data_IF_356920522596
#
_entry.id   IF_356920522596
#
_cell.length_a   1.000
_cell.length_b   1.000
_cell.length_c   1.000
_cell.angle_alpha   90.00
_cell.angle_beta   90.00
_cell.angle_gamma   90.00
#
_symmetry.space_group_name_H-M   'P 1'
#
loop_
_entity.id
_entity.type
_entity.pdbx_description
1 polymer ?
#
# COMPACT_ATOMS: atom_id res chain seq x y z
N UNK A 1 -1.29 -8.07 -26.35
CA UNK A 1 -0.79 -9.30 -26.67
C UNK A 1 0.27 -9.09 -25.56
N UNK A 2 -0.13 -9.03 -23.98
CA UNK A 2 0.50 -8.96 -22.80
C UNK A 2 0.98 -10.24 -22.49
N UNK A 3 2.39 -10.41 -22.97
CA UNK A 3 2.63 -11.97 -22.32
C UNK A 3 3.13 -10.98 -20.74
N UNK A 4 2.27 -11.09 -19.82
CA UNK A 4 2.86 -11.38 -18.71
C UNK A 4 2.62 -12.06 -18.09
N UNK A 5 3.96 -12.56 -17.65
CA UNK A 5 4.63 -13.81 -16.86
C UNK A 5 3.98 -15.03 -16.87
N UNK A 6 3.78 -16.42 -17.53
CA UNK A 6 3.58 -17.53 -17.13
C UNK A 6 4.98 -17.36 -15.73
N UNK A 7 4.18 -16.80 -14.61
CA UNK A 7 4.25 -17.67 -13.08
C UNK A 7 4.22 -18.89 -12.84
N UNK A 8 5.10 -19.49 -13.54
CA UNK A 8 5.22 -21.12 -13.19
C UNK A 8 4.28 -21.89 -12.10
N UNK A 9 3.36 -22.22 -12.38
CA UNK A 9 3.22 -23.24 -11.30
C UNK A 9 4.15 -23.71 -10.29
N UNK A 10 4.65 -23.66 -9.05
CA UNK A 10 5.48 -24.30 -8.19
C UNK A 10 4.76 -25.29 -7.95
N UNK A 11 4.44 -26.46 -8.31
CA UNK A 11 4.03 -27.78 -8.12
C UNK A 11 5.71 -28.46 -6.94
N UNK A 12 4.87 -27.81 -5.82
CA UNK A 12 5.64 -28.36 -4.64
C UNK A 12 4.87 -29.91 -4.52
N UNK A 13 5.47 -30.77 -5.29
CA UNK A 13 5.38 -32.18 -4.79
C UNK A 13 6.13 -32.83 -3.60
N UNK A 14 5.00 -32.70 -2.32
CA UNK A 14 5.40 -33.41 -1.24
C UNK A 14 5.83 -34.69 -1.25
N UNK A 15 6.74 -35.39 -1.63
CA UNK A 15 6.84 -37.35 -1.98
C UNK A 15 6.45 -37.14 -0.18
N UNK A 16 5.29 -37.79 -0.03
CA UNK A 16 4.70 -38.39 0.73
C UNK A 16 5.70 -38.99 1.98
N UNK A 17 6.77 -38.46 2.58
CA UNK A 17 7.33 -39.07 3.94
C UNK A 17 6.28 -38.69 5.17
N UNK A 18 5.78 -39.54 5.92
CA UNK A 18 5.37 -39.38 6.62
C UNK A 18 5.73 -38.19 8.11
N UNK A 19 6.18 -37.14 7.49
CA UNK A 19 6.45 -36.18 8.46
C UNK A 19 5.48 -35.41 9.30
N UNK A 20 5.04 -35.69 10.35
CA UNK A 20 4.08 -34.64 11.01
C UNK A 20 4.88 -33.84 12.23
N UNK A 21 4.62 -32.73 12.20
CA UNK A 21 4.91 -31.57 13.35
C UNK A 21 4.23 -30.53 13.13
N UNK A 22 5.21 -29.39 13.94
CA UNK A 22 5.26 -27.63 14.01
C UNK A 22 6.08 -27.61 14.38
N UNK A 23 6.55 -26.15 13.68
CA UNK A 23 7.03 -25.15 13.94
C UNK A 23 6.63 -23.65 13.82
N UNK A 24 7.43 -23.45 15.16
CA UNK A 24 7.27 -21.79 15.42
C UNK A 24 8.39 -21.17 15.69
N UNK A 25 8.09 -19.63 14.87
CA UNK A 25 9.28 -18.48 14.94
C UNK A 25 8.10 -17.54 15.60
N UNK A 26 9.56 -16.76 16.46
CA UNK A 26 9.09 -15.29 17.30
C UNK A 26 10.06 -14.61 16.80
N UNK A 27 9.97 -13.04 16.27
CA UNK A 27 10.90 -12.50 16.04
C UNK A 27 10.75 -11.13 16.71
N UNK A 28 11.54 -10.34 17.28
CA UNK A 28 11.28 -8.85 17.57
C UNK A 28 12.44 -7.70 17.92
N UNK A 29 11.62 -6.64 17.11
CA UNK A 29 12.91 -5.53 17.19
C UNK A 29 12.86 -4.20 17.58
N UNK A 30 13.95 -3.71 18.05
CA UNK A 30 13.78 -2.46 18.74
C UNK A 30 14.50 -1.33 18.08
N UNK A 31 14.40 -0.07 17.59
CA UNK A 31 15.14 1.10 16.97
C UNK A 31 14.87 2.48 17.80
N UNK A 32 15.55 3.28 17.48
CA UNK A 32 15.38 4.78 18.02
C UNK A 32 14.24 5.17 17.36
N UNK A 33 13.57 4.45 16.39
CA UNK A 33 12.70 5.53 15.17
C UNK A 33 11.37 4.08 15.85
N UNK A 34 11.13 2.93 16.23
CA UNK A 34 10.39 2.34 16.43
C UNK A 34 10.53 0.61 16.69
N UNK A 35 9.85 0.01 16.74
CA UNK A 35 9.62 -1.37 17.26
C UNK A 35 8.87 -2.28 16.49
N UNK A 36 9.17 -3.63 16.14
CA UNK A 36 8.61 -4.52 15.22
C UNK A 36 8.72 -6.03 15.83
N UNK A 37 7.41 -6.40 15.62
CA UNK A 37 7.05 -7.54 16.51
C UNK A 37 6.58 -8.66 14.90
N UNK A 38 7.36 -10.28 14.41
CA UNK A 38 6.55 -10.90 13.61
C UNK A 38 6.94 -12.05 14.48
N UNK A 39 5.60 -13.53 13.84
CA UNK A 39 5.85 -14.61 13.92
C UNK A 39 5.35 -15.46 12.97
N UNK A 40 5.86 -16.52 12.72
CA UNK A 40 5.41 -17.47 11.72
C UNK A 40 5.46 -18.72 12.29
N UNK A 41 4.45 -19.61 12.02
CA UNK A 41 3.53 -20.95 12.36
C UNK A 41 3.33 -21.96 11.50
N UNK A 42 4.02 -23.37 11.48
CA UNK A 42 3.52 -23.97 11.01
C UNK A 42 2.93 -25.36 11.28
N UNK A 43 2.12 -26.31 10.75
CA UNK A 43 1.63 -27.08 11.77
C UNK A 43 1.20 -27.95 10.33
N UNK A 44 2.07 -29.72 10.32
CA UNK A 44 1.42 -30.70 9.39
C UNK A 44 1.18 -31.79 10.46
N UNK A 45 -0.34 -32.46 9.70
CA UNK A 45 -0.92 -32.88 10.71
C UNK A 45 -1.87 -33.94 9.83
N UNK A 46 -1.05 -35.42 9.16
CA UNK A 46 -2.10 -36.32 8.10
C UNK A 46 -1.71 -35.60 6.84
N UNK A 47 -3.22 -35.46 5.69
CA UNK A 47 -3.54 -34.51 4.92
C UNK A 47 -3.62 -32.83 5.23
N UNK A 48 -3.29 -32.28 6.26
CA UNK A 48 -3.44 -31.42 6.20
C UNK A 48 -1.81 -30.07 6.85
N UNK A 49 -1.64 -29.66 6.19
CA UNK A 49 -0.73 -28.56 6.63
C UNK A 49 -1.44 -27.04 6.64
N UNK A 50 -1.23 -26.15 7.72
CA UNK A 50 -1.30 -25.14 7.53
C UNK A 50 -0.12 -24.07 7.85
N UNK A 51 0.29 -23.28 7.33
CA UNK A 51 1.63 -22.35 7.60
C UNK A 51 0.91 -20.92 7.47
N UNK A 52 1.11 -19.98 8.45
CA UNK A 52 1.09 -18.26 8.73
C UNK A 52 2.28 -17.66 9.18
N UNK A 53 2.30 -16.71 8.36
CA UNK A 53 3.28 -15.41 9.62
C UNK A 53 2.18 -14.38 9.23
N UNK A 54 2.60 -13.62 10.41
CA UNK A 54 2.55 -12.49 10.65
C UNK A 54 3.28 -11.13 10.91
N UNK A 55 3.51 -9.90 10.75
CA UNK A 55 4.50 -8.99 11.15
C UNK A 55 4.32 -7.76 11.08
N UNK A 56 4.63 -6.91 11.88
CA UNK A 56 4.04 -5.41 12.62
C UNK A 56 5.35 -4.61 13.09
N UNK A 57 5.06 -3.58 11.83
CA UNK A 57 6.29 -2.59 12.60
C UNK A 57 5.63 -1.15 12.59
N UNK A 58 6.03 -0.63 13.90
CA UNK A 58 5.70 0.23 14.33
C UNK A 58 6.92 1.33 14.05
N UNK A 59 6.28 2.60 13.26
CA UNK A 59 7.62 3.31 13.26
C UNK A 59 7.58 4.75 13.84
N UNK A 60 8.12 5.55 14.62
CA UNK A 60 7.63 6.93 14.98
C UNK A 60 8.61 8.00 14.80
N UNK A 61 8.66 8.56 13.45
CA UNK A 61 10.12 9.06 13.12
C UNK A 61 10.37 10.21 13.17
N UNK A 62 11.07 10.49 14.13
CA UNK A 62 11.82 12.03 15.03
C UNK A 62 11.37 13.44 14.16
N UNK A 63 11.32 14.47 14.46
CA UNK A 63 10.69 15.38 13.83
C UNK A 63 11.98 15.95 12.87
N UNK A 64 11.83 16.24 11.35
CA UNK A 64 12.32 16.81 10.73
C UNK A 64 12.23 18.22 10.54
N UNK A 65 13.17 18.66 10.39
CA UNK A 65 13.07 20.30 10.02
C UNK A 65 13.84 20.39 8.68
N UNK A 66 13.41 21.38 7.74
CA UNK A 66 13.84 21.70 6.60
C UNK A 66 13.45 23.54 6.52
N UNK A 67 14.42 24.05 5.65
CA UNK A 67 14.89 25.34 5.80
C UNK A 67 14.91 25.37 4.22
N UNK A 68 13.89 26.67 3.53
CA UNK A 68 13.86 26.40 2.22
C UNK A 68 14.53 28.41 2.04
N UNK A 69 15.09 28.68 0.92
CA UNK A 69 15.42 29.82 0.24
C UNK A 69 15.38 30.11 -0.99
N UNK A 70 14.54 30.88 -1.69
CA UNK A 70 14.19 30.94 -3.26
C UNK A 70 14.10 32.42 -3.65
N UNK A 71 14.93 32.71 -4.57
CA UNK A 71 15.29 34.17 -4.93
C UNK A 71 14.40 34.01 -6.29
N UNK A 72 13.79 34.95 -6.71
CA UNK A 72 12.96 35.36 -7.72
C UNK A 72 13.72 36.63 -8.59
N UNK A 73 13.58 35.93 -10.57
CA UNK A 73 15.04 36.78 -11.04
C UNK A 73 14.32 38.05 -12.04
N UNK A 74 13.15 37.60 -11.73
CA UNK A 74 11.90 38.29 -12.84
C UNK A 74 12.20 39.80 -11.95
N UNK A 75 12.58 40.57 -13.58
CA UNK A 75 12.54 42.15 -13.23
C UNK A 75 11.33 42.86 -12.28
N UNK A 76 10.24 42.38 -13.00
CA UNK A 76 8.79 42.87 -12.52
C UNK A 76 8.61 42.60 -10.79
N UNK A 77 9.42 41.77 -10.45
CA UNK A 77 9.03 41.12 -8.99
C UNK A 77 9.36 41.75 -7.89
N UNK A 78 10.55 42.59 -7.91
CA UNK A 78 10.94 43.54 -7.35
C UNK A 78 10.47 43.40 -5.61
N UNK A 79 9.06 43.21 -5.12
CA UNK A 79 8.63 43.27 -4.10
C UNK A 79 8.31 41.63 -3.39
N UNK A 80 8.60 40.85 -4.87
CA UNK A 80 8.77 39.43 -4.29
C UNK A 80 9.69 38.79 -4.80
N UNK A 81 11.03 39.06 -4.35
CA UNK A 81 12.41 38.51 -4.15
C UNK A 81 12.56 37.37 -3.71
N UNK A 82 12.10 37.32 -2.26
CA UNK A 82 13.09 36.33 -1.51
C UNK A 82 11.87 36.00 -0.74
N UNK A 83 11.98 34.15 -0.88
CA UNK A 83 11.35 33.25 -0.53
C UNK A 83 12.05 32.57 0.45
N UNK A 84 11.27 32.74 2.39
CA UNK A 84 12.11 31.96 2.95
C UNK A 84 10.60 31.27 3.45
N UNK A 85 11.03 29.74 3.89
CA UNK A 85 10.26 28.93 4.21
C UNK A 85 11.23 28.14 5.68
N UNK A 86 10.56 27.95 6.30
CA UNK A 86 11.12 26.96 7.36
C UNK A 86 9.94 26.06 7.74
N UNK A 87 9.88 24.99 8.01
CA UNK A 87 9.35 24.01 8.37
C UNK A 87 9.56 22.75 9.25
N UNK A 88 8.65 22.43 9.93
CA UNK A 88 8.94 21.03 10.63
C UNK A 88 7.75 20.31 10.55
N UNK A 89 7.97 18.57 10.65
CA UNK A 89 7.41 17.76 10.14
C UNK A 89 7.54 15.91 11.20
N UNK A 90 6.73 15.67 11.48
CA UNK A 90 6.73 14.15 12.29
C UNK A 90 5.87 13.55 11.73
N UNK A 91 5.97 12.14 11.51
CA UNK A 91 5.23 11.00 10.83
C UNK A 91 5.19 10.13 11.79
N UNK A 92 4.02 9.49 11.88
CA UNK A 92 4.35 8.02 12.69
C UNK A 92 3.34 6.98 12.26
N UNK A 93 3.63 5.94 11.85
CA UNK A 93 2.55 4.91 11.07
C UNK A 93 3.00 3.46 11.55
N UNK A 94 2.31 2.41 11.08
CA UNK A 94 2.62 1.30 11.35
C UNK A 94 2.35 0.53 9.27
N UNK A 95 3.10 -0.38 9.44
CA UNK A 95 3.49 -1.74 8.34
C UNK A 95 3.09 -2.97 9.08
N UNK A 96 2.49 -3.52 8.41
CA UNK A 96 2.15 -4.74 8.72
C UNK A 96 1.82 -6.09 7.01
N UNK A 97 2.22 -6.88 7.14
CA UNK A 97 1.78 -7.96 6.75
C UNK A 97 1.66 -9.56 7.07
N UNK A 98 0.58 -10.23 6.60
CA UNK A 98 0.39 -11.86 6.87
C UNK A 98 0.07 -12.58 5.77
N UNK A 99 0.34 -13.68 5.81
CA UNK A 99 -0.33 -14.70 5.08
C UNK A 99 -0.73 -15.83 5.76
N UNK A 100 -1.74 -16.54 5.31
CA UNK A 100 -2.52 -17.40 6.02
C UNK A 100 -2.21 -18.74 4.69
N UNK A 101 -1.85 -20.18 4.73
CA UNK A 101 -1.60 -20.61 3.47
C UNK A 101 -2.36 -22.29 4.25
N UNK A 102 -3.14 -23.05 3.93
CA UNK A 102 -3.58 -23.95 3.96
C UNK A 102 -3.87 -24.77 2.91
N UNK A 103 -3.11 -26.52 3.15
CA UNK A 103 -3.14 -27.21 1.96
C UNK A 103 -4.06 -28.66 2.73
N UNK A 104 -4.88 -29.02 1.81
CA UNK A 104 -5.93 -30.11 2.57
C UNK A 104 -5.49 -31.24 1.27
N UNK A 105 -5.06 -32.66 1.52
CA UNK A 105 -4.86 -33.56 0.21
C UNK A 105 -6.39 -34.86 0.55
N UNK A 106 -6.56 -34.26 -0.13
CA UNK A 106 -7.72 -35.14 0.18
C UNK A 106 -7.94 -36.50 0.10
N UNK A 107 -7.24 -36.67 -1.13
CA UNK A 107 -6.96 -38.35 -1.38
C UNK A 107 -5.39 -37.53 -2.37
N UNK A 108 -4.83 -38.79 -2.96
CA UNK A 108 -3.69 -38.92 -3.83
C UNK A 108 -3.38 -38.19 -4.88
N UNK A 109 -4.70 -37.96 -5.15
CA UNK A 109 -4.98 -37.83 -6.75
C UNK A 109 -5.67 -35.93 -6.83
N UNK A 110 -5.73 -35.58 -5.46
CA UNK A 110 -6.43 -34.76 -5.02
C UNK A 110 -6.28 -33.55 -3.94
N UNK A 111 -6.17 -32.37 -4.14
CA UNK A 111 -5.19 -31.52 -3.56
C UNK A 111 -6.21 -30.15 -3.58
N UNK A 112 -6.55 -29.58 -2.35
CA UNK A 112 -7.08 -27.86 -2.22
C UNK A 112 -6.43 -27.11 -1.68
N UNK A 113 -5.90 -25.93 -1.90
CA UNK A 113 -4.89 -25.29 -1.09
C UNK A 113 -5.95 -24.28 -1.10
N UNK A 114 -5.55 -22.92 -0.27
CA UNK A 114 -6.93 -21.89 0.93
C UNK A 114 -5.43 -21.05 0.90
N UNK A 115 -5.24 -19.72 0.52
CA UNK A 115 -4.37 -18.70 1.13
C UNK A 115 -5.23 -17.47 1.02
N UNK A 116 -4.80 -16.75 2.27
CA UNK A 116 -5.03 -15.45 2.24
C UNK A 116 -3.86 -14.49 2.84
N UNK A 117 -3.58 -13.48 2.12
CA UNK A 117 -2.94 -12.70 2.37
C UNK A 117 -3.22 -10.78 2.42
N UNK A 118 -2.25 -10.47 3.26
CA UNK A 118 -2.38 -9.00 3.23
C UNK A 118 -1.02 -8.21 3.73
N UNK A 119 -0.95 -7.20 3.27
CA UNK A 119 0.02 -5.97 3.41
C UNK A 119 -0.33 -4.88 3.25
N UNK A 120 0.48 -3.95 4.29
CA UNK A 120 -0.46 -2.71 3.96
C UNK A 120 0.78 -1.74 5.36
N UNK A 121 -0.11 -0.40 4.92
CA UNK A 121 0.31 0.41 5.96
C UNK A 121 -0.42 1.53 6.44
N UNK A 122 -0.43 2.27 6.74
CA UNK A 122 -1.65 3.17 8.04
C UNK A 122 -0.20 4.22 9.02
N UNK A 123 -0.30 5.61 8.48
CA UNK A 123 0.16 6.57 9.30
C UNK A 123 -0.32 7.89 8.95
N UNK A 124 0.51 9.04 9.65
CA UNK A 124 -0.26 10.00 10.56
C UNK A 124 0.77 11.15 10.44
N UNK A 125 0.70 12.09 9.64
CA UNK A 125 1.70 13.19 9.67
C UNK A 125 1.39 14.21 10.33
N UNK A 126 1.64 15.01 10.70
CA UNK A 126 1.60 16.35 11.22
C UNK A 126 3.08 17.63 10.65
N UNK A 127 2.78 18.59 10.13
CA UNK A 127 3.88 19.17 9.45
C UNK A 127 3.28 20.97 10.42
N UNK A 128 4.15 21.86 10.34
CA UNK A 128 4.16 23.40 10.92
C UNK A 128 4.89 23.61 9.42
N UNK A 129 4.59 24.61 9.14
CA UNK A 129 5.38 25.17 8.52
C UNK A 129 5.22 27.13 8.77
N UNK A 130 6.52 28.34 8.36
CA UNK A 130 6.15 29.55 8.18
C UNK A 130 6.98 29.93 6.78
N UNK A 131 6.30 31.02 5.92
CA UNK A 131 6.62 31.20 4.75
C UNK A 131 6.59 32.75 4.82
N UNK A 132 8.01 33.51 4.50
CA UNK A 132 7.97 34.37 4.30
C UNK A 132 8.17 35.25 3.01
N UNK A 133 7.42 36.02 2.68
CA UNK A 133 7.77 36.67 1.19
C UNK A 133 8.49 38.51 1.63
N UNK A 134 9.69 38.21 0.82
CA UNK A 134 10.40 39.84 1.13
C UNK A 134 10.65 40.61 0.05
N UNK A 135 10.38 41.96 -0.41
CA UNK A 135 11.34 42.68 -1.34
C UNK A 135 12.63 42.65 -1.69
N UNK A 136 12.87 43.32 -2.13
CA UNK A 136 14.45 43.22 -2.54
C UNK A 136 14.88 43.60 -1.81
N UNK A 137 14.59 45.38 -0.93
CA UNK A 137 15.26 45.41 0.59
C UNK A 137 15.47 44.43 1.90
N UNK A 138 14.79 43.33 1.88
CA UNK A 138 14.79 42.51 2.72
C UNK A 138 14.27 42.52 4.16
N UNK A 139 13.99 44.27 4.23
CA UNK A 139 13.61 45.25 5.41
C UNK A 139 12.01 44.48 5.80
N UNK A 140 11.34 45.02 4.85
CA UNK A 140 10.36 44.75 4.67
C UNK A 140 9.45 43.46 4.14
N UNK A 141 8.44 43.12 4.23
CA UNK A 141 7.76 41.58 3.91
C UNK A 141 6.71 41.99 3.33
N UNK A 142 6.40 41.26 2.31
CA UNK A 142 5.27 41.22 0.80
C UNK A 142 3.73 40.34 1.82
N UNK A 143 4.11 39.23 2.13
CA UNK A 143 3.12 38.52 3.25
C UNK A 143 4.32 37.64 3.76
N UNK A 144 3.44 37.05 4.95
CA UNK A 144 4.15 35.81 5.64
C UNK A 144 2.63 35.23 5.89
N UNK A 145 2.93 34.14 6.35
CA UNK A 145 1.60 33.18 6.53
C UNK A 145 2.18 31.87 7.50
N UNK A 146 1.53 31.35 8.20
CA UNK A 146 1.64 29.69 8.98
C UNK A 146 1.01 29.04 8.28
N UNK A 147 1.45 27.54 8.31
CA UNK A 147 1.33 26.55 8.31
C UNK A 147 0.84 25.04 8.46
N UNK A 148 -0.24 24.97 9.39
CA UNK A 148 -0.85 23.45 10.21
C UNK A 148 -1.53 22.75 9.40
N UNK A 149 -0.81 21.37 9.11
CA UNK A 149 -1.08 20.67 8.25
C UNK A 149 -1.08 19.30 8.94
N UNK A 150 -2.42 18.01 8.65
CA UNK A 150 -2.34 17.38 9.57
C UNK A 150 -2.89 16.12 8.55
N UNK A 151 -2.09 14.90 7.99
CA UNK A 151 -2.67 14.21 7.53
C UNK A 151 -3.03 12.64 8.44
N UNK A 152 -3.65 11.80 8.01
CA UNK A 152 -3.89 10.49 7.91
C UNK A 152 -4.01 9.77 6.59
N UNK A 153 -3.01 8.75 6.49
CA UNK A 153 -3.27 8.04 5.38
C UNK A 153 -3.73 6.27 5.83
N UNK A 154 -3.94 5.53 4.49
CA UNK A 154 -3.85 3.77 4.86
C UNK A 154 -4.09 3.32 3.40
N UNK A 155 -3.17 2.24 3.66
CA UNK A 155 -3.64 1.61 2.11
C UNK A 155 -3.26 0.10 2.63
N UNK A 156 -4.25 -0.84 1.98
CA UNK A 156 -4.13 -2.41 1.84
C UNK A 156 -3.87 -2.92 0.70
N UNK A 157 -3.21 -4.25 0.73
CA UNK A 157 -3.73 -5.30 -0.53
C UNK A 157 -3.70 -6.73 0.03
N UNK A 158 -5.27 -6.96 0.14
CA UNK A 158 -6.05 -8.04 0.55
C UNK A 158 -6.12 -8.85 -0.41
N UNK A 159 -5.58 -10.31 -0.36
CA UNK A 159 -5.50 -11.28 -1.52
C UNK A 159 -5.59 -12.22 -0.40
N UNK A 160 -6.89 -12.92 -1.61
CA UNK A 160 -7.48 -14.00 -1.06
C UNK A 160 -7.23 -15.27 -2.54
N UNK A 161 -7.04 -16.66 -2.70
CA UNK A 161 -7.12 -17.86 -3.49
C UNK A 161 -7.73 -18.60 -2.71
N UNK A 162 -8.20 -19.44 -4.04
CA UNK A 162 -8.40 -20.89 -3.44
C UNK A 162 -8.33 -21.94 -4.74
N UNK A 163 -7.67 -22.77 -4.67
CA UNK A 163 -7.09 -23.88 -6.04
C UNK A 163 -7.31 -25.33 -5.65
N UNK A 164 -7.94 -25.95 -6.81
CA UNK A 164 -8.38 -27.09 -6.46
C UNK A 164 -8.09 -27.76 -7.75
N UNK A 165 -6.95 -28.63 -7.13
CA UNK A 165 -6.29 -29.37 -8.49
C UNK A 165 -6.75 -31.36 -8.39
N UNK A 166 -6.85 -31.60 -9.46
CA UNK A 166 -7.40 -32.89 -9.33
C UNK A 166 -6.28 -33.64 -10.78
N UNK A 167 -5.53 -34.50 -10.45
CA UNK A 167 -4.63 -35.77 -11.08
C UNK A 167 -5.40 -36.71 -11.44
N UNK A 168 -5.04 -37.51 -12.53
CA UNK A 168 -5.70 -38.32 -13.40
C UNK A 168 -5.00 -39.52 -12.95
N UNK A 169 -5.67 -41.06 -12.30
CA UNK A 169 -5.34 -42.00 -11.96
C UNK A 169 -4.11 -42.94 -12.79
N UNK A 170 -5.14 -42.97 -14.30
CA UNK A 170 -4.34 -43.63 -15.48
C UNK A 170 -2.98 -42.89 -15.78
N UNK A 171 -2.83 -41.64 -15.66
CA UNK A 171 -1.80 -40.81 -16.20
C UNK A 171 -1.33 -39.44 -15.37
N UNK A 172 -0.28 -39.53 -14.06
CA UNK A 172 -0.69 -38.53 -13.52
C UNK A 172 0.11 -37.19 -14.24
N UNK A 173 0.85 -36.88 -15.37
CA UNK A 173 0.76 -35.78 -16.28
C UNK A 173 -0.30 -34.67 -16.48
N UNK A 174 -1.86 -35.19 -16.52
CA UNK A 174 -2.89 -35.23 -16.96
C UNK A 174 -3.84 -35.15 -15.44
N UNK A 175 -3.49 -33.35 -15.67
CA UNK A 175 -4.22 -32.57 -14.45
C UNK A 175 -5.35 -31.36 -14.87
N UNK A 176 -6.11 -31.26 -13.88
CA UNK A 176 -7.15 -29.71 -14.01
C UNK A 176 -6.92 -29.24 -12.58
N UNK A 177 -7.09 -28.06 -12.90
CA UNK A 177 -6.45 -26.76 -11.84
C UNK A 177 -8.03 -25.90 -11.59
N UNK A 178 -8.82 -25.91 -11.09
CA UNK A 178 -9.72 -24.51 -10.95
C UNK A 178 -9.23 -23.85 -9.68
N UNK A 179 -8.68 -22.33 -10.51
CA UNK A 179 -8.69 -21.43 -9.22
C UNK A 179 -9.85 -19.97 -9.16
N UNK A 180 -9.82 -19.62 -7.98
CA UNK A 180 -10.02 -18.75 -7.62
C UNK A 180 -9.89 -17.77 -6.78
N UNK A 181 -9.77 -15.85 -7.57
CA UNK A 181 -8.65 -14.96 -6.84
C UNK A 181 -9.62 -14.31 -6.51
N UNK A 182 -8.99 -13.42 -5.58
CA UNK A 182 -9.43 -11.94 -4.91
C UNK A 182 -8.45 -10.98 -4.62
N UNK A 183 -8.35 -9.79 -4.81
CA UNK A 183 -7.70 -9.21 -4.94
C UNK A 183 -8.51 -7.64 -4.51
N UNK A 184 -8.21 -7.51 -3.37
CA UNK A 184 -8.69 -5.95 -2.80
C UNK A 184 -7.45 -4.65 -2.22
N UNK A 185 -7.61 -3.37 -3.09
CA UNK A 185 -6.60 -2.73 -2.73
C UNK A 185 -7.50 -1.19 -2.52
N UNK A 186 -8.24 -1.55 -1.22
CA UNK A 186 -8.55 -0.44 -0.54
C UNK A 186 -7.43 0.53 0.18
N UNK A 187 -7.81 2.04 -0.18
CA UNK A 187 -6.82 3.13 0.54
C UNK A 187 -7.94 4.32 0.62
N UNK A 188 -6.91 4.85 2.23
CA UNK A 188 -7.84 6.04 2.50
C UNK A 188 -6.57 7.31 2.52
N UNK A 189 -7.41 8.32 2.30
CA UNK A 189 -6.20 10.37 2.82
C UNK A 189 -7.34 10.80 3.07
N UNK A 190 -7.05 11.00 4.25
CA UNK A 190 -7.62 12.37 5.23
C UNK A 190 -6.68 13.49 5.65
N UNK A 191 -6.74 14.64 4.69
CA UNK A 191 -5.99 15.94 5.32
C UNK A 191 -6.39 16.69 5.54
N UNK A 192 -6.29 17.80 6.34
CA UNK A 192 -6.51 18.78 6.89
C UNK A 192 -5.16 19.85 6.52
N UNK A 193 -5.35 20.90 5.60
CA UNK A 193 -4.35 21.90 5.63
C UNK A 193 -4.56 23.74 5.99
N UNK A 194 -4.43 24.45 7.10
CA UNK A 194 -4.73 25.14 7.84
C UNK A 194 -3.66 26.24 7.74
N UNK A 195 -4.19 27.38 7.31
CA UNK A 195 -3.26 28.78 7.02
C UNK A 195 -3.86 29.68 8.24
N UNK A 196 -2.76 29.99 8.96
CA UNK A 196 -2.62 30.70 10.80
C UNK A 196 -1.78 32.18 9.68
N UNK A 197 -2.00 32.96 10.63
CA UNK A 197 -1.14 34.35 11.17
C UNK A 197 -0.80 34.97 9.61
N UNK A 198 -1.74 34.84 8.88
CA UNK A 198 -2.09 35.73 7.71
C UNK A 198 -1.67 37.21 7.91
N UNK A 199 -0.94 37.76 7.38
CA UNK A 199 -0.23 39.16 7.50
C UNK A 199 0.51 39.78 6.37
N UNK A 200 -0.72 40.69 5.34
CA UNK A 200 0.18 41.53 4.47
C UNK A 200 0.71 42.53 4.90
N UNK A 201 1.46 43.04 4.65
CA UNK A 201 1.69 44.28 4.24
C UNK A 201 0.05 45.09 3.91
N UNK A 202 0.22 46.29 4.49
CA UNK A 202 -1.20 47.16 4.48
C UNK A 202 -1.15 47.42 2.46
N UNK A 203 0.17 47.75 2.33
CA UNK A 203 -0.08 48.35 1.02
C UNK A 203 -0.18 46.99 -0.46
N UNK A 204 -0.37 45.92 0.19
CA UNK A 204 -0.22 45.04 -0.46
C UNK A 204 -1.64 44.02 -0.61
N UNK A 205 -2.74 44.03 -0.14
CA UNK A 205 -4.03 43.51 0.26
C UNK A 205 -3.63 42.25 -1.07
N UNK A 206 -3.87 43.28 -1.77
CA UNK A 206 -4.12 42.19 -3.45
C UNK A 206 -3.30 41.04 -3.58
N UNK A 207 -2.53 41.33 -3.32
CA UNK A 207 -1.21 39.77 -3.39
C UNK A 207 -1.89 38.28 -2.77
N UNK A 208 -2.27 38.61 -1.35
CA UNK A 208 -3.32 37.44 -0.49
C UNK A 208 -4.32 37.35 -1.52
N UNK A 209 -5.27 37.97 -1.83
CA UNK A 209 -6.20 37.38 -2.73
C UNK A 209 -5.87 36.58 -3.94
N UNK A 210 -4.55 37.37 -4.50
CA UNK A 210 -4.15 36.46 -5.49
C UNK A 210 -3.93 35.03 -4.86
N UNK A 211 -3.23 34.57 -3.99
CA UNK A 211 -2.81 33.48 -3.22
C UNK A 211 -3.62 32.68 -2.97
N UNK A 212 -4.72 33.27 -2.98
CA UNK A 212 -6.06 32.12 -2.96
C UNK A 212 -6.06 31.10 -1.37
N UNK A 213 -5.27 31.77 -0.37
CA UNK A 213 -4.52 31.04 1.05
C UNK A 213 -6.07 30.69 1.57
N UNK A 214 -6.95 29.14 1.47
CA UNK A 214 -8.06 28.85 2.11
C UNK A 214 -7.73 27.75 2.85
N UNK A 215 -8.29 27.73 4.04
CA UNK A 215 -8.05 26.53 4.84
C UNK A 215 -9.11 25.23 3.87
N UNK A 216 -8.86 23.95 3.85
CA UNK A 216 -9.18 22.94 3.04
C UNK A 216 -8.84 21.51 3.94
N UNK A 217 -10.08 20.66 4.03
CA UNK A 217 -10.30 19.61 4.28
C UNK A 217 -10.42 18.72 2.94
N UNK A 218 -9.79 17.56 2.84
CA UNK A 218 -9.27 16.47 1.70
C UNK A 218 -9.50 15.31 2.46
N UNK A 219 -10.82 14.38 2.10
CA UNK A 219 -11.66 13.21 2.60
C UNK A 219 -11.60 12.61 1.36
N UNK A 220 -10.79 11.20 1.05
CA UNK A 220 -10.60 10.30 0.07
C UNK A 220 -10.88 8.97 0.48
N UNK A 221 -11.24 8.11 -0.31
CA UNK A 221 -11.63 6.44 0.10
C UNK A 221 -11.60 6.25 -1.76
N UNK A 222 -10.90 5.46 -2.23
CA UNK A 222 -10.58 4.25 -2.84
C UNK A 222 -10.15 2.82 -2.69
N UNK A 223 -11.24 2.19 -3.62
CA UNK A 223 -10.89 0.52 -3.78
C UNK A 223 -10.74 0.32 -4.79
N UNK A 224 -9.84 -0.59 -5.37
CA UNK A 224 -9.91 -1.18 -6.79
C UNK A 224 -10.13 -3.21 -6.17
N UNK A 225 -10.60 -3.55 -6.60
CA UNK A 225 -11.06 -5.20 -6.20
C UNK A 225 -11.05 -5.99 -7.71
N UNK A 226 -10.42 -7.03 -7.85
CA UNK A 226 -10.41 -7.78 -8.84
C UNK A 226 -10.83 -9.33 -8.45
N UNK A 227 -11.22 -10.06 -8.74
CA UNK A 227 -11.61 -11.18 -8.96
C UNK A 227 -11.35 -12.21 -10.17
N UNK A 228 -10.94 -13.28 -9.93
CA UNK A 228 -10.60 -14.11 -11.13
C UNK A 228 -10.72 -15.11 -10.83
N UNK A 229 -11.43 -16.27 -12.14
CA UNK A 229 -11.95 -17.35 -11.97
C UNK A 229 -10.78 -17.62 -13.48
N UNK A 230 -10.49 -19.17 -12.75
CA UNK A 230 -9.39 -19.71 -13.90
C UNK A 230 -9.54 -21.16 -13.87
N UNK A 231 -9.93 -21.81 -15.20
CA UNK A 231 -9.20 -23.25 -15.57
C UNK A 231 -8.31 -23.81 -16.07
N UNK A 232 -7.44 -24.72 -15.61
CA UNK A 232 -6.42 -25.09 -16.37
C UNK A 232 -6.87 -26.81 -16.54
N UNK A 233 -6.08 -26.82 -17.77
CA UNK A 233 -6.23 -28.14 -18.05
C UNK A 233 -4.90 -28.50 -18.85
N UNK A 234 -3.98 -29.93 -18.58
CA UNK A 234 -2.55 -30.06 -18.85
C UNK A 234 -3.12 -31.48 -19.29
N UNK A 235 -2.78 -31.89 -20.69
CA UNK A 235 -2.64 -33.77 -21.03
C UNK A 235 -2.05 -34.11 -21.92
N UNK A 236 -1.06 -34.86 -21.48
CA UNK A 236 -0.03 -35.23 -22.19
C UNK A 236 -0.32 -36.36 -23.84
N UNK A 237 0.31 -36.20 -24.89
CA UNK A 237 -0.12 -36.55 -26.01
C UNK A 237 0.84 -37.56 -26.09
N UNK A 238 0.62 -38.98 -26.54
CA UNK A 238 1.57 -39.76 -26.33
C UNK A 238 2.76 -39.29 -25.78
N UNK A 239 4.28 -39.68 -26.36
CA UNK A 239 5.23 -39.69 -25.58
C UNK A 239 6.38 -38.38 -25.25
N UNK A 240 5.74 -37.76 -26.51
CA UNK A 240 6.32 -36.98 -26.55
C UNK A 240 6.19 -34.97 -26.86
N UNK A 241 4.60 -35.04 -26.48
CA UNK A 241 3.98 -34.13 -26.74
C UNK A 241 2.96 -33.52 -25.19
N UNK A 242 3.03 -32.62 -24.47
CA UNK A 242 1.70 -32.07 -23.64
C UNK A 242 1.03 -30.74 -24.12
N UNK A 243 -0.06 -30.37 -23.80
CA UNK A 243 -0.70 -30.09 -24.47
C UNK A 243 -1.91 -29.09 -22.79
N UNK A 244 -0.96 -28.13 -22.92
CA UNK A 244 -2.01 -27.29 -21.75
C UNK A 244 -3.00 -26.16 -22.67
N UNK A 245 -4.04 -25.92 -21.68
CA UNK A 245 -5.09 -25.04 -22.25
C UNK A 245 -6.32 -24.94 -21.06
N UNK A 246 -6.44 -23.18 -21.45
CA UNK A 246 -7.17 -23.01 -19.95
C UNK A 246 -8.06 -21.83 -20.53
N UNK A 247 -8.93 -21.78 -19.40
CA UNK A 247 -9.66 -20.25 -19.40
C UNK A 247 -9.92 -19.69 -18.23
N UNK A 248 -9.74 -18.34 -18.57
CA UNK A 248 -9.39 -17.26 -17.49
C UNK A 248 -10.75 -16.35 -17.65
N UNK A 249 -11.43 -15.73 -16.30
CA UNK A 249 -12.47 -14.63 -16.13
C UNK A 249 -11.96 -13.90 -15.26
N UNK A 250 -11.94 -12.41 -15.63
CA UNK A 250 -11.76 -11.33 -15.11
C UNK A 250 -12.93 -10.48 -14.36
N UNK A 251 -13.30 -10.11 -13.50
CA UNK A 251 -13.99 -9.20 -13.19
C UNK A 251 -13.13 -8.14 -11.89
N UNK A 252 -13.00 -6.88 -12.70
CA UNK A 252 -12.49 -5.64 -11.72
C UNK A 252 -13.82 -4.77 -11.34
N UNK A 253 -13.73 -4.11 -10.51
CA UNK A 253 -14.58 -3.01 -9.66
C UNK A 253 -13.57 -1.81 -9.20
N UNK A 254 -13.63 -0.91 -9.57
CA UNK A 254 -12.95 0.44 -9.36
C UNK A 254 -14.27 1.31 -8.44
N UNK A 255 -13.83 1.71 -7.20
CA UNK A 255 -14.38 2.72 -6.19
C UNK A 255 -14.30 3.70 -5.58
N UNK A 256 -14.18 4.68 -6.20
CA UNK A 256 -13.40 6.53 -5.60
C UNK A 256 -14.54 7.30 -4.86
N UNK A 257 -14.54 7.69 -3.99
CA UNK A 257 -15.34 8.59 -3.38
C UNK A 257 -14.34 10.09 -2.52
N UNK A 258 -14.32 11.16 -2.91
CA UNK A 258 -13.33 12.14 -2.57
C UNK A 258 -14.28 13.35 -2.22
N UNK A 259 -14.01 13.60 -1.16
CA UNK A 259 -14.65 14.88 -0.59
C UNK A 259 -13.49 15.80 -0.15
N UNK A 260 -13.97 16.85 -1.13
CA UNK A 260 -13.19 18.25 -0.78
C UNK A 260 -14.01 19.54 0.00
N UNK A 261 -13.28 19.76 1.35
CA UNK A 261 -14.10 21.05 1.73
C UNK A 261 -13.39 22.38 1.66
N UNK A 262 -13.84 23.64 1.42
CA UNK A 262 -13.46 24.84 1.52
C UNK A 262 -13.45 25.34 2.88
N UNK A 263 -12.89 26.32 3.90
CA UNK A 263 -13.49 27.47 4.46
C UNK A 263 -12.35 28.67 4.13
N UNK A 264 -13.24 29.52 3.88
CA UNK A 264 -12.72 30.78 4.72
C UNK A 264 -12.00 30.72 5.51
N UNK A 265 -11.18 31.61 6.05
CA UNK A 265 -10.46 31.93 7.17
C UNK A 265 -10.63 32.80 7.69
#
# INVERSE_FOLDING_TARGET
YDAEGIGGILNIVTVGSGFEGYTATFRGNANNNGVGAGTYAMVKQGKLTVSANYNYNYNNSPRSYSDSYRENYEPDKENEKYLESESSSKSKGNFQYGNLEASYEIDTLRLLTVAFGMYGSSDKSNSDGNTIMHGADRQDFAYRYRTDNHGKGSWYSINGNIDYQRTSRKNKERMITLSYKINSQPQTNDSYNTYLDIEPDENKLDIIKELSLKNFHSDGKTNTMEQTFQVDYTTPIGKLHTIETGAKYIFRRNSSDNRFYEAEG
#
